data_IF_069233957195
#
_entry.id   IF_069233957195
#
_cell.length_a   1.000
_cell.length_b   1.000
_cell.length_c   1.000
_cell.angle_alpha   90.00
_cell.angle_beta   90.00
_cell.angle_gamma   90.00
#
_symmetry.space_group_name_H-M   'P 1'
#
loop_
_entity.id
_entity.type
_entity.pdbx_description
1 polymer ?
#
# COMPACT_ATOMS: atom_id res chain seq x y z
N UNK A 1 -21.89 8.70 1.56
CA UNK A 1 -20.65 8.80 1.79
C UNK A 1 -20.81 8.61 3.70
N UNK A 2 -20.89 8.03 4.26
CA UNK A 2 -20.87 7.89 5.23
C UNK A 2 -19.45 8.26 5.84
N UNK A 3 -19.20 9.03 7.27
CA UNK A 3 -18.44 9.80 7.67
C UNK A 3 -17.41 8.34 8.42
N UNK A 4 -16.21 8.10 8.21
CA UNK A 4 -15.43 6.69 8.44
C UNK A 4 -15.86 6.86 10.19
N UNK A 5 -16.00 5.70 10.92
CA UNK A 5 -16.33 5.83 12.08
C UNK A 5 -14.98 6.08 13.17
N UNK A 6 -14.15 7.19 13.24
CA UNK A 6 -13.57 8.17 13.54
C UNK A 6 -12.77 7.20 15.35
N UNK A 7 -13.80 6.65 16.09
CA UNK A 7 -13.52 6.09 17.23
C UNK A 7 -13.20 4.98 16.67
N UNK A 8 -13.48 3.52 15.56
CA UNK A 8 -13.52 2.63 15.54
C UNK A 8 -11.52 2.74 14.81
N UNK A 9 -11.67 3.91 14.04
CA UNK A 9 -9.56 3.59 13.38
C UNK A 9 -8.92 4.30 14.29
N UNK A 10 -9.67 4.70 15.60
CA UNK A 10 -8.41 4.79 17.05
C UNK A 10 -8.41 4.10 17.74
N UNK A 11 -9.38 3.11 18.10
CA UNK A 11 -9.07 1.95 18.91
C UNK A 11 -8.06 1.24 18.17
N UNK A 12 -8.53 0.77 16.61
CA UNK A 12 -7.50 0.08 15.79
C UNK A 12 -5.79 0.83 15.56
N UNK A 13 -6.16 1.60 15.91
CA UNK A 13 -4.60 2.51 15.48
C UNK A 13 -3.74 2.59 16.96
N UNK A 14 -4.72 2.61 18.08
CA UNK A 14 -4.06 2.54 19.72
C UNK A 14 -3.43 0.94 19.21
N UNK A 15 -4.21 -0.02 18.90
CA UNK A 15 -4.01 -1.74 19.36
C UNK A 15 -2.51 -1.72 18.68
N UNK A 16 -2.50 -1.31 17.14
CA UNK A 16 -1.36 -1.81 16.61
C UNK A 16 0.02 -0.97 17.36
N UNK A 17 -0.17 0.36 17.73
CA UNK A 17 1.15 0.99 18.59
C UNK A 17 1.61 0.31 19.60
N UNK A 18 0.27 -0.58 20.62
CA UNK A 18 0.25 -1.53 21.76
C UNK A 18 1.42 -2.22 20.85
N UNK A 19 1.03 -3.00 20.35
CA UNK A 19 1.07 -4.09 19.59
C UNK A 19 3.12 -4.26 19.26
N UNK A 20 3.28 -2.43 18.26
CA UNK A 20 4.81 -3.09 17.45
C UNK A 20 5.33 -1.91 17.81
N UNK A 21 5.21 -1.04 19.44
CA UNK A 21 5.85 -0.14 19.80
C UNK A 21 6.22 -0.04 21.31
N UNK A 22 5.21 -0.71 21.91
CA UNK A 22 5.26 -0.70 23.74
C UNK A 22 6.29 -1.46 23.97
N UNK A 23 6.71 -2.39 23.00
CA UNK A 23 7.88 -3.33 23.41
C UNK A 23 9.04 -2.76 23.80
N UNK A 24 9.33 -1.56 22.24
CA UNK A 24 10.52 -1.59 22.54
C UNK A 24 10.33 0.70 23.50
N UNK A 25 9.05 0.82 23.93
CA UNK A 25 9.39 2.52 24.24
C UNK A 25 8.91 2.02 25.72
N UNK A 26 9.41 1.64 26.59
CA UNK A 26 9.24 1.91 27.55
C UNK A 26 8.71 3.04 28.87
N UNK A 27 8.64 2.79 29.73
CA UNK A 27 7.77 3.86 30.71
C UNK A 27 8.77 4.48 31.17
N UNK A 28 8.41 5.65 31.16
CA UNK A 28 9.28 6.83 32.06
C UNK A 28 9.33 6.59 33.36
N UNK A 29 10.76 6.69 34.27
CA UNK A 29 10.19 6.80 35.52
C UNK A 29 9.70 7.61 36.80
N UNK A 30 8.76 8.03 36.04
CA UNK A 30 7.79 9.44 36.99
C UNK A 30 7.06 8.82 37.74
N UNK A 31 6.10 9.06 38.87
CA UNK A 31 5.29 9.20 39.57
C UNK A 31 4.37 9.17 39.15
N UNK A 32 3.49 8.41 37.79
CA UNK A 32 2.64 8.68 37.51
C UNK A 32 1.73 7.59 37.58
N UNK A 33 -0.05 7.73 37.16
CA UNK A 33 -0.40 6.54 37.01
C UNK A 33 -0.63 5.52 36.13
N UNK A 34 -0.74 4.10 36.03
CA UNK A 34 -0.93 3.69 34.87
C UNK A 34 -1.35 4.34 33.16
N UNK A 35 -2.92 4.96 33.41
CA UNK A 35 -2.61 5.84 32.52
C UNK A 35 -2.51 7.00 31.93
N UNK A 36 -1.60 7.79 32.69
CA UNK A 36 -0.70 9.00 32.24
C UNK A 36 0.81 8.04 31.74
N UNK A 37 0.99 6.85 31.82
CA UNK A 37 1.99 6.14 31.65
C UNK A 37 1.73 5.75 30.46
N UNK A 38 0.49 5.05 29.74
CA UNK A 38 -0.02 4.86 28.77
C UNK A 38 -0.27 5.73 27.50
N UNK A 39 -0.95 7.12 28.42
CA UNK A 39 -0.95 8.66 27.53
C UNK A 39 0.53 8.66 26.59
N UNK A 40 1.33 8.63 27.46
CA UNK A 40 2.88 9.22 27.10
C UNK A 40 3.31 8.20 26.45
N UNK A 41 3.48 6.96 26.43
CA UNK A 41 4.02 5.77 25.70
C UNK A 41 2.97 6.04 24.17
N UNK A 42 1.55 5.76 24.33
CA UNK A 42 1.12 6.22 23.03
C UNK A 42 1.73 7.32 21.95
N UNK A 43 1.39 8.42 22.62
CA UNK A 43 2.02 9.72 22.08
C UNK A 43 3.52 9.63 21.10
N UNK A 44 4.70 8.96 22.46
CA UNK A 44 5.81 8.55 22.24
C UNK A 44 6.25 7.52 20.97
N UNK A 45 4.64 6.27 20.85
CA UNK A 45 4.75 5.37 19.99
C UNK A 45 4.33 5.93 18.48
N UNK A 46 3.26 6.94 18.99
CA UNK A 46 2.92 7.90 17.46
C UNK A 46 4.11 8.25 16.98
N UNK A 47 4.80 9.26 17.68
CA UNK A 47 5.67 9.43 17.07
C UNK A 47 6.90 8.64 16.33
N UNK A 48 7.27 7.97 16.74
CA UNK A 48 8.32 6.79 16.51
C UNK A 48 7.43 6.11 15.03
N UNK A 49 6.16 5.85 14.93
CA UNK A 49 5.13 5.34 13.86
C UNK A 49 5.27 6.45 12.74
N UNK A 50 5.30 7.35 12.87
CA UNK A 50 5.44 8.47 11.96
C UNK A 50 6.34 8.92 10.70
N UNK A 51 7.83 8.35 12.06
CA UNK A 51 8.99 8.29 11.33
C UNK A 51 9.11 7.11 10.38
N UNK A 52 8.63 5.97 11.45
CA UNK A 52 8.67 4.48 10.43
C UNK A 52 8.39 4.56 9.04
N UNK A 53 7.20 5.57 9.17
CA UNK A 53 6.31 5.81 7.58
C UNK A 53 7.01 6.84 6.85
N UNK A 54 7.55 7.89 7.25
CA UNK A 54 7.99 8.77 6.70
C UNK A 54 9.34 8.44 5.91
N UNK A 55 10.32 7.84 6.32
CA UNK A 55 11.07 7.27 5.82
C UNK A 55 11.54 6.25 6.02
N UNK A 56 10.70 5.27 6.08
CA UNK A 56 10.91 3.73 5.03
C UNK A 56 11.73 2.83 6.26
N UNK A 57 11.28 2.97 7.59
CA UNK A 57 12.29 2.41 8.64
C UNK A 57 11.54 1.52 8.92
N UNK A 58 11.81 0.42 9.95
CA UNK A 58 11.85 -0.60 10.81
C UNK A 58 11.50 -0.04 12.14
N UNK A 59 10.26 -0.20 12.85
CA UNK A 59 9.69 0.08 13.85
C UNK A 59 10.70 0.22 15.17
N UNK A 60 11.49 -0.59 14.91
CA UNK A 60 13.13 -0.88 16.25
C UNK A 60 14.32 0.88 15.71
N UNK A 61 14.04 0.81 14.17
CA UNK A 61 14.81 1.75 14.02
C UNK A 61 14.64 3.41 14.36
N UNK A 62 13.00 2.94 13.86
CA UNK A 62 11.72 4.46 14.46
C UNK A 62 12.39 4.85 16.18
N UNK A 63 12.30 3.61 17.18
CA UNK A 63 12.18 4.28 18.17
C UNK A 63 13.24 4.82 18.62
N UNK A 64 14.34 5.19 18.23
CA UNK A 64 15.71 5.38 18.05
C UNK A 64 15.78 6.96 18.10
N UNK A 65 14.63 7.22 17.50
CA UNK A 65 14.49 9.17 17.13
C UNK A 65 13.61 9.39 18.03
N UNK A 66 13.29 9.06 19.36
CA UNK A 66 12.48 9.44 19.81
C UNK A 66 13.21 9.92 21.48
N UNK A 67 12.86 11.92 21.28
CA UNK A 67 13.11 12.40 22.34
C UNK A 67 12.49 12.05 23.29
N UNK A 68 12.71 10.91 24.51
CA UNK A 68 12.30 10.80 25.44
C UNK A 68 12.35 11.86 27.08
N UNK A 69 11.38 12.27 27.73
CA UNK A 69 11.21 13.05 28.73
C UNK A 69 10.09 14.26 28.49
N UNK A 70 9.97 14.55 29.83
CA UNK A 70 9.53 16.44 30.00
C UNK A 70 10.70 16.95 29.26
N UNK A 71 10.40 18.60 28.77
CA UNK A 71 11.50 19.16 28.16
C UNK A 71 12.29 18.85 27.02
N UNK A 72 11.73 18.63 26.05
CA UNK A 72 11.84 17.73 24.36
C UNK A 72 11.42 18.71 24.02
N UNK A 73 11.48 20.08 24.13
CA UNK A 73 10.96 21.59 23.47
C UNK A 73 10.15 21.55 22.29
N UNK A 74 8.74 21.11 22.83
CA UNK A 74 7.84 20.40 22.18
C UNK A 74 8.26 19.75 20.63
N UNK A 75 9.39 19.02 20.67
CA UNK A 75 9.85 17.89 19.58
C UNK A 75 10.01 16.46 20.30
N UNK A 76 8.80 15.85 19.60
CA UNK A 76 8.77 14.38 20.42
C UNK A 76 9.63 13.48 19.66
N UNK A 77 10.16 13.83 18.50
CA UNK A 77 11.31 12.98 17.56
C UNK A 77 11.96 13.37 16.52
N UNK A 78 13.06 13.18 16.44
CA UNK A 78 13.76 13.64 15.56
C UNK A 78 14.40 12.55 14.39
N UNK A 79 15.10 12.62 13.02
CA UNK A 79 15.43 11.75 12.32
C UNK A 79 16.39 12.07 11.31
N UNK A 80 17.35 12.01 10.87
CA UNK A 80 18.00 12.45 9.48
C UNK A 80 18.12 11.36 8.50
N UNK A 81 17.23 11.63 7.47
CA UNK A 81 17.43 10.69 6.51
C UNK A 81 18.45 10.96 5.92
N UNK A 82 19.33 10.47 5.68
CA UNK A 82 20.71 11.01 4.81
C UNK A 82 20.49 10.61 3.82
N UNK A 83 19.72 10.05 3.16
CA UNK A 83 19.68 9.53 1.32
C UNK A 83 18.82 10.54 0.77
N UNK A 84 17.53 11.00 1.00
CA UNK A 84 16.30 11.80 1.09
C UNK A 84 17.29 13.07 1.35
N UNK A 85 17.88 13.26 2.35
CA UNK A 85 18.42 14.74 2.78
C UNK A 85 17.29 15.54 2.95
N UNK A 86 16.42 15.23 3.66
CA UNK A 86 15.98 15.62 5.02
C UNK A 86 16.04 15.21 6.52
N UNK A 87 15.94 16.19 7.56
CA UNK A 87 15.59 16.43 8.77
C UNK A 87 14.07 16.38 9.01
N UNK A 88 13.97 14.90 9.94
CA UNK A 88 12.66 15.10 10.24
C UNK A 88 12.10 15.39 11.65
N UNK A 89 11.45 16.17 12.33
CA UNK A 89 11.24 16.47 13.31
C UNK A 89 9.41 16.35 13.60
N UNK A 90 8.87 16.05 14.72
CA UNK A 90 7.98 15.25 14.96
C UNK A 90 7.13 16.02 16.26
N UNK A 91 6.14 16.31 16.55
CA UNK A 91 5.43 16.67 17.69
C UNK A 91 3.96 15.55 17.45
N UNK A 92 4.17 14.86 18.35
CA UNK A 92 2.99 13.85 18.49
C UNK A 92 1.88 13.29 19.18
N UNK A 93 0.76 13.89 18.77
CA UNK A 93 -0.66 13.70 20.01
C UNK A 93 -1.34 12.44 19.74
N UNK A 94 -1.57 11.64 21.10
CA UNK A 94 -2.29 10.43 20.81
C UNK A 94 -3.64 10.51 21.90
N UNK A 95 -4.52 11.62 21.05
CA UNK A 95 -5.31 12.43 21.70
C UNK A 95 -6.10 13.65 20.72
N UNK A 96 -6.23 14.51 21.36
CA UNK A 96 -6.75 16.13 20.23
C UNK A 96 -5.55 16.27 19.33
N UNK A 97 -5.79 17.33 18.54
CA UNK A 97 -4.93 18.09 17.81
C UNK A 97 -4.21 18.58 18.65
N UNK A 98 -3.30 19.17 18.25
CA UNK A 98 -2.55 20.39 18.91
C UNK A 98 -3.01 21.68 19.14
N UNK A 99 -3.18 22.36 20.27
CA UNK A 99 -3.60 23.18 20.14
C UNK A 99 -2.51 24.78 20.08
N UNK A 100 -2.99 26.05 19.98
CA UNK A 100 -1.81 27.07 19.85
C UNK A 100 -0.95 27.30 21.18
N UNK A 101 -1.24 26.79 21.90
CA UNK A 101 0.22 26.12 23.07
C UNK A 101 0.85 25.44 22.66
N UNK A 102 0.52 24.11 22.28
CA UNK A 102 1.56 22.74 21.85
C UNK A 102 2.08 23.47 20.69
N UNK A 103 1.53 24.18 19.84
CA UNK A 103 2.33 24.70 18.29
C UNK A 103 3.41 25.54 18.65
N UNK A 104 3.14 26.96 19.62
CA UNK A 104 4.10 27.16 19.50
C UNK A 104 5.23 26.61 20.49
N UNK A 105 5.44 25.59 21.08
CA UNK A 105 6.42 25.06 21.82
C UNK A 105 6.99 24.52 20.85
N UNK A 106 6.14 23.65 19.53
CA UNK A 106 6.97 22.82 18.26
C UNK A 106 7.96 23.81 17.59
N UNK A 107 7.63 25.31 17.15
CA UNK A 107 8.08 26.10 16.51
C UNK A 107 8.92 26.74 17.56
N UNK A 108 8.99 26.82 18.78
CA UNK A 108 10.10 27.58 19.33
C UNK A 108 11.20 26.33 19.57
N UNK A 109 11.06 24.98 19.16
CA UNK A 109 12.20 23.95 19.22
C UNK A 109 12.23 23.55 18.30
N UNK A 110 11.72 24.01 17.35
CA UNK A 110 12.22 24.05 16.10
C UNK A 110 13.22 24.84 15.61
N UNK A 111 13.08 26.61 16.28
CA UNK A 111 13.55 27.86 15.94
C UNK A 111 15.26 27.50 17.06
N UNK A 112 15.21 26.93 18.29
CA UNK A 112 15.82 26.48 19.21
C UNK A 112 17.00 25.19 18.42
N UNK A 113 16.66 24.12 17.45
CA UNK A 113 17.04 23.80 16.88
C UNK A 113 17.94 23.80 15.47
N UNK A 114 17.19 24.73 15.36
CA UNK A 114 18.22 26.02 13.88
C UNK A 114 18.87 26.76 14.42
N UNK A 115 18.82 27.15 15.22
CA UNK A 115 20.02 28.19 15.62
C UNK A 115 20.62 27.14 16.82
N UNK A 116 21.13 25.99 17.04
CA UNK A 116 22.32 25.12 17.72
C UNK A 116 21.98 25.46 19.19
N UNK A 117 20.73 25.63 19.47
CA UNK A 117 20.65 26.03 20.92
C UNK A 117 20.05 24.70 21.52
N UNK A 118 21.27 23.56 21.46
CA UNK A 118 20.71 22.21 22.05
C UNK A 118 20.75 22.13 23.62
N UNK A 119 21.37 23.23 24.13
CA UNK A 119 21.21 22.88 25.69
C UNK A 119 20.06 23.21 26.73
N UNK A 120 18.97 23.74 25.72
CA UNK A 120 17.26 23.59 25.67
C UNK A 120 16.88 22.30 25.20
N UNK A 121 17.33 21.56 25.26
CA UNK A 121 16.98 19.97 24.99
C UNK A 121 17.51 18.91 26.02
N UNK A 122 16.36 18.01 26.50
CA UNK A 122 16.89 17.17 27.42
C UNK A 122 17.76 16.21 27.05
N UNK A 123 18.36 15.44 27.76
CA UNK A 123 19.43 14.59 28.07
C UNK A 123 19.40 13.19 26.77
N UNK A 124 18.01 12.99 26.48
CA UNK A 124 17.95 12.07 25.20
C UNK A 124 17.87 12.87 23.89
N UNK A 125 18.02 13.66 23.99
CA UNK A 125 18.41 15.15 22.75
C UNK A 125 19.72 14.23 22.44
N UNK A 126 20.86 14.13 23.35
CA UNK A 126 22.36 14.26 22.99
C UNK A 126 22.59 13.24 22.10
N UNK A 127 22.20 11.86 22.63
CA UNK A 127 22.35 10.94 21.13
C UNK A 127 21.99 11.10 19.51
N UNK A 128 20.85 11.74 19.24
CA UNK A 128 20.80 12.56 18.25
C UNK A 128 21.53 13.92 17.90
N UNK A 129 21.94 14.78 18.49
CA UNK A 129 22.62 16.03 18.65
C UNK A 129 24.07 15.70 17.44
N UNK A 130 24.56 14.99 17.30
CA UNK A 130 25.84 14.73 15.81
C UNK A 130 24.59 15.16 14.84
N UNK A 131 24.14 14.22 14.58
CA UNK A 131 23.16 14.04 13.43
C UNK A 131 22.38 14.85 12.65
N UNK A 132 22.27 16.00 14.21
CA UNK A 132 21.02 16.91 14.04
C UNK A 132 22.27 18.38 13.65
N UNK A 133 23.25 18.21 14.24
CA UNK A 133 24.51 19.05 13.94
C UNK A 133 24.77 18.84 12.27
N UNK A 134 25.02 17.85 11.96
CA UNK A 134 25.39 16.99 10.50
C UNK A 134 24.28 17.65 9.35
N UNK A 135 22.93 17.94 9.80
CA UNK A 135 21.74 17.82 8.99
C UNK A 135 22.01 19.65 8.65
N UNK A 136 21.95 20.09 10.05
CA UNK A 136 22.02 21.61 9.53
C UNK A 136 23.17 21.98 8.84
N UNK A 137 24.12 21.81 9.12
CA UNK A 137 25.47 22.05 8.48
C UNK A 137 25.73 21.56 7.13
N UNK A 138 24.45 20.00 6.09
CA UNK A 138 24.29 20.06 4.87
C UNK A 138 23.80 21.32 3.92
N UNK A 139 24.33 21.58 2.86
CA UNK A 139 23.99 22.04 1.81
C UNK A 139 22.35 21.29 1.20
N UNK A 140 21.18 21.87 1.22
CA UNK A 140 20.23 21.93 0.35
C UNK A 140 19.45 20.72 1.25
N UNK A 141 19.79 20.68 2.68
CA UNK A 141 19.01 19.86 3.73
C UNK A 141 17.59 20.25 3.43
N UNK A 142 16.17 19.63 4.05
CA UNK A 142 15.05 19.95 3.94
C UNK A 142 14.75 19.52 4.95
N UNK A 143 14.59 20.33 5.98
CA UNK A 143 13.30 20.43 7.38
C UNK A 143 12.19 20.51 7.71
N UNK A 144 11.81 19.68 7.92
CA UNK A 144 10.12 18.57 7.97
C UNK A 144 9.83 18.86 9.00
N UNK A 145 8.42 19.53 9.72
CA UNK A 145 8.35 19.86 10.92
C UNK A 145 6.84 19.13 10.59
N UNK A 146 6.41 17.38 11.55
CA UNK A 146 4.98 16.69 11.26
C UNK A 146 4.73 17.25 12.50
N UNK A 147 2.85 17.52 12.46
CA UNK A 147 2.05 17.26 13.91
C UNK A 147 1.82 16.08 13.65
N UNK A 148 1.40 15.12 14.36
CA UNK A 148 0.79 14.17 14.24
C UNK A 148 -0.12 13.56 15.35
N UNK A 149 -1.36 12.95 14.99
CA UNK A 149 -2.44 13.45 16.21
C UNK A 149 -3.85 11.87 15.38
N UNK A 150 -4.58 12.24 16.70
CA UNK A 150 -5.58 11.05 16.69
C UNK A 150 -6.71 11.91 16.44
N UNK A 151 -7.08 12.78 15.80
CA UNK A 151 -8.33 13.64 15.68
C UNK A 151 -8.43 13.91 14.03
N UNK A 152 -9.05 14.97 14.00
CA UNK A 152 -10.05 15.11 12.74
C UNK A 152 -8.59 16.45 11.41
N UNK A 153 -8.84 17.11 12.52
CA UNK A 153 -7.91 18.95 11.54
C UNK A 153 -7.00 19.83 12.62
N UNK A 154 -5.90 19.82 12.06
CA UNK A 154 -5.10 20.92 13.21
C UNK A 154 -6.57 22.63 12.89
N UNK A 155 -6.58 23.41 14.09
CA UNK A 155 -7.12 24.70 14.02
C UNK A 155 -6.91 25.51 13.07
N UNK A 156 -7.46 26.52 12.37
CA UNK A 156 -7.18 27.35 11.47
C UNK A 156 -6.04 28.44 11.58
N UNK A 157 -5.95 28.54 13.21
CA UNK A 157 -4.93 29.39 13.76
C UNK A 157 -3.50 29.10 14.15
N UNK A 158 -3.40 27.54 14.27
CA UNK A 158 -2.38 26.71 14.11
C UNK A 158 -2.05 26.56 13.05
N UNK A 159 -2.42 26.43 11.97
CA UNK A 159 -2.42 25.88 10.39
C UNK A 159 -1.73 27.80 10.32
N UNK A 160 -2.36 29.02 9.82
CA UNK A 160 -2.09 30.10 10.02
C UNK A 160 -0.35 30.46 10.45
N UNK A 161 -0.07 30.08 11.99
CA UNK A 161 0.88 29.95 12.70
C UNK A 161 1.75 29.18 11.94
N UNK A 162 1.98 28.13 11.48
CA UNK A 162 2.97 27.32 11.18
C UNK A 162 3.27 27.60 9.66
N UNK A 163 2.19 28.31 9.20
CA UNK A 163 2.22 28.86 7.62
C UNK A 163 3.58 30.58 7.56
N UNK A 164 3.06 30.91 8.85
CA UNK A 164 3.88 32.02 9.20
C UNK A 164 5.24 31.74 9.53
N UNK A 165 5.25 30.76 10.40
CA UNK A 165 6.97 30.29 10.58
C UNK A 165 7.44 29.68 9.54
N UNK A 166 6.70 28.98 8.53
CA UNK A 166 7.49 28.41 6.80
C UNK A 166 7.74 30.06 6.12
N UNK A 167 6.95 30.58 6.12
CA UNK A 167 7.44 31.82 5.49
C UNK A 167 8.76 31.90 5.98
N UNK A 168 8.78 32.48 7.74
CA UNK A 168 9.46 33.09 8.29
C UNK A 168 11.46 31.99 7.58
N UNK A 169 11.13 30.95 7.99
CA UNK A 169 12.75 30.03 7.95
C UNK A 169 12.99 29.87 6.64
N UNK A 170 11.87 30.42 5.52
CA UNK A 170 12.38 30.09 3.81
C UNK A 170 12.45 31.66 3.33
N UNK A 171 12.63 32.58 4.41
CA UNK A 171 12.87 34.17 4.11
C UNK A 171 13.72 34.12 3.07
N UNK A 172 15.26 33.35 2.84
CA UNK A 172 16.10 33.15 2.15
C UNK A 172 16.31 32.13 1.39
N UNK A 173 16.76 30.83 1.67
CA UNK A 173 16.54 29.72 0.90
C UNK A 173 15.36 28.57 1.57
N UNK A 174 14.38 27.98 0.57
CA UNK A 174 13.54 27.40 0.53
C UNK A 174 13.97 25.88 1.44
N UNK A 175 14.40 25.62 2.91
CA UNK A 175 14.32 25.14 3.22
C UNK A 175 13.44 23.92 4.09
N UNK A 176 12.08 24.81 4.95
CA UNK A 176 11.62 24.54 5.59
C UNK A 176 9.84 24.20 5.28
N UNK A 177 9.67 22.92 5.44
CA UNK A 177 8.22 22.70 5.32
C UNK A 177 7.66 22.09 6.81
N UNK A 178 6.18 21.73 6.38
CA UNK A 178 5.51 21.29 7.57
C UNK A 178 4.58 20.64 7.06
N UNK A 179 3.74 18.99 8.15
CA UNK A 179 3.23 18.32 7.26
C UNK A 179 2.23 18.24 8.03
N UNK A 180 1.11 18.01 8.22
CA UNK A 180 -0.09 17.76 9.10
C UNK A 180 -0.62 16.29 8.96
N UNK A 181 -0.28 15.70 9.99
CA UNK A 181 -0.65 13.94 9.92
C UNK A 181 -1.86 13.80 11.23
N UNK A 182 -2.86 13.86 10.32
CA UNK A 182 -4.32 13.64 10.94
C UNK A 182 -4.26 11.85 11.31
N UNK A 183 -5.69 11.86 11.66
CA UNK A 183 -5.87 10.36 11.80
C UNK A 183 -6.51 9.81 10.49
N UNK A 184 -6.86 10.62 9.57
CA UNK A 184 -6.83 9.68 8.24
C UNK A 184 -5.36 9.03 7.53
N UNK A 185 -4.73 10.26 8.04
CA UNK A 185 -3.25 9.76 6.97
C UNK A 185 -2.84 8.57 7.85
N UNK A 186 -2.62 8.74 8.86
CA UNK A 186 -2.16 7.14 10.04
C UNK A 186 -3.22 6.20 9.59
N UNK A 187 -4.06 6.02 9.61
CA UNK A 187 -5.17 5.09 9.11
C UNK A 187 -4.68 4.42 7.47
N UNK A 188 -4.44 5.55 6.62
CA UNK A 188 -3.91 5.14 5.82
C UNK A 188 -2.77 4.37 5.28
N UNK A 189 -1.80 4.40 6.09
CA UNK A 189 -0.75 4.00 6.79
C UNK A 189 -0.86 2.47 7.00
N UNK A 190 -2.05 2.50 8.08
CA UNK A 190 -1.78 0.98 8.60
C UNK A 190 -2.55 0.05 7.53
N UNK A 191 -3.66 0.87 6.54
CA UNK A 191 -4.16 -0.25 6.24
C UNK A 191 -3.68 -0.47 4.27
N UNK A 192 -2.64 0.67 3.99
CA UNK A 192 -1.95 0.67 2.84
C UNK A 192 -1.02 -0.74 3.25
N UNK A 193 -0.53 -1.17 4.21
CA UNK A 193 0.33 -2.51 4.26
C UNK A 193 -0.22 -4.05 4.49
N UNK A 194 -1.83 -3.43 4.41
CA UNK A 194 -2.37 -4.63 3.68
C UNK A 194 -2.72 -4.62 2.64
N UNK A 195 -2.64 -3.85 1.41
CA UNK A 195 -2.62 -3.57 0.23
C UNK A 195 -1.67 -5.01 -0.29
N UNK A 196 -2.14 -6.12 -1.29
CA UNK A 196 -1.76 -6.97 -2.00
C UNK A 196 -0.61 -6.49 -3.25
N UNK A 197 0.63 -6.56 -2.97
CA UNK A 197 1.56 -5.78 -3.75
C UNK A 197 1.48 -6.12 -4.98
N UNK A 198 1.51 -5.19 -6.67
CA UNK A 198 0.90 -5.44 -7.54
C UNK A 198 1.76 -6.54 -8.07
N UNK A 199 1.14 -7.51 -9.00
CA UNK A 199 2.39 -8.59 -9.16
C UNK A 199 3.03 -8.11 -10.63
N UNK A 200 4.21 -8.59 -10.85
CA UNK A 200 4.66 -8.43 -12.23
C UNK A 200 5.20 -10.25 -12.62
N UNK A 201 4.37 -10.08 -14.11
CA UNK A 201 4.30 -11.57 -14.52
C UNK A 201 5.06 -11.08 -15.92
N UNK A 202 5.60 -12.18 -16.13
CA UNK A 202 6.42 -12.52 -17.60
C UNK A 202 5.58 -13.25 -18.27
N UNK A 203 5.29 -12.94 -19.72
CA UNK A 203 4.05 -14.39 -20.59
C UNK A 203 4.95 -14.14 -21.70
N UNK A 204 4.88 -15.34 -22.89
CA UNK A 204 5.06 -14.94 -23.67
C UNK A 204 3.96 -15.55 -24.55
N UNK A 205 3.66 -14.45 -25.20
CA UNK A 205 2.52 -13.94 -26.56
C UNK A 205 2.90 -14.86 -27.76
N UNK A 206 2.25 -15.68 -28.78
CA UNK A 206 3.06 -16.11 -29.75
C UNK A 206 1.49 -15.38 -31.03
N UNK A 207 1.82 -15.08 -32.29
CA UNK A 207 0.60 -14.64 -33.24
C UNK A 207 0.31 -13.39 -32.86
N UNK A 208 1.10 -12.56 -32.40
CA UNK A 208 0.35 -11.07 -31.61
C UNK A 208 0.06 -10.28 -32.25
N UNK A 209 -1.01 -9.10 -32.24
CA UNK A 209 -1.33 -8.00 -32.44
C UNK A 209 -1.62 -7.14 -31.76
N UNK A 210 -1.54 -5.69 -31.84
CA UNK A 210 -1.30 -4.56 -30.79
C UNK A 210 -2.72 -3.75 -31.42
N UNK A 211 -3.72 -3.25 -30.41
CA UNK A 211 -4.67 -2.23 -30.77
C UNK A 211 -4.16 -1.20 -30.02
N UNK A 212 -3.06 -0.02 -30.85
CA UNK A 212 -3.06 1.11 -30.27
C UNK A 212 -3.58 2.28 -29.79
N UNK A 213 -5.12 2.29 -30.57
CA UNK A 213 -6.12 3.18 -30.64
C UNK A 213 -6.63 3.40 -29.58
N UNK A 214 -7.10 4.88 -28.90
CA UNK A 214 -7.60 4.67 -27.53
C UNK A 214 -7.26 4.04 -25.74
N UNK A 215 -6.79 2.81 -26.13
CA UNK A 215 -6.45 1.89 -25.16
C UNK A 215 -5.44 1.24 -25.71
N UNK A 216 -4.03 0.66 -25.25
CA UNK A 216 -3.48 -0.13 -25.44
C UNK A 216 -3.62 -1.42 -25.64
N UNK A 217 -4.26 -2.11 -26.21
CA UNK A 217 -4.87 -3.95 -25.89
C UNK A 217 -3.43 -4.51 -27.05
N UNK A 218 -3.39 -5.93 -26.18
CA UNK A 218 -2.77 -7.01 -27.30
C UNK A 218 -3.39 -8.10 -27.19
N UNK A 219 -3.85 -8.67 -28.08
CA UNK A 219 -4.62 -10.18 -28.30
C UNK A 219 -3.76 -11.30 -29.07
N UNK A 220 -3.50 -12.48 -28.82
CA UNK A 220 -2.41 -13.62 -29.62
C UNK A 220 -2.98 -14.66 -28.57
N UNK A 221 -1.57 -15.52 -29.19
CA UNK A 221 -2.03 -17.32 -28.34
C UNK A 221 -1.07 -16.80 -26.85
N UNK A 222 -1.49 -17.65 -25.87
CA UNK A 222 -0.45 -18.08 -24.77
C UNK A 222 -0.63 -19.84 -24.23
N UNK A 223 0.36 -19.98 -24.33
CA UNK A 223 0.54 -21.40 -23.55
C UNK A 223 -0.21 -21.85 -22.83
N UNK A 224 -0.61 -22.83 -22.34
CA UNK A 224 -0.91 -23.42 -20.93
C UNK A 224 -0.11 -23.73 -20.25
N UNK A 225 0.68 -24.23 -20.56
CA UNK A 225 1.76 -24.66 -19.70
C UNK A 225 2.46 -23.32 -18.71
N UNK A 226 2.26 -22.09 -19.15
CA UNK A 226 3.11 -20.86 -18.87
C UNK A 226 2.04 -20.45 -17.58
N UNK A 227 0.62 -20.41 -17.83
CA UNK A 227 -0.51 -20.05 -17.29
C UNK A 227 -0.53 -20.86 -15.89
N UNK A 228 -0.61 -22.42 -16.16
CA UNK A 228 -0.34 -23.02 -14.99
C UNK A 228 0.79 -23.02 -14.14
N UNK A 229 2.17 -22.71 -14.29
CA UNK A 229 3.37 -21.98 -13.88
C UNK A 229 3.51 -20.56 -13.04
N UNK A 230 2.59 -19.90 -13.73
CA UNK A 230 2.47 -18.67 -13.21
C UNK A 230 1.18 -18.79 -12.06
N UNK A 231 0.36 -19.65 -12.45
CA UNK A 231 -0.83 -19.82 -10.80
C UNK A 231 0.06 -20.45 -10.14
N UNK A 232 1.26 -21.93 -9.88
CA UNK A 232 1.68 -22.19 -8.86
C UNK A 232 2.95 -21.28 -8.27
N UNK A 233 3.44 -19.97 -8.88
CA UNK A 233 3.80 -19.01 -8.57
C UNK A 233 2.93 -18.32 -7.79
N UNK A 234 2.14 -17.68 -8.16
CA UNK A 234 1.16 -16.70 -7.75
C UNK A 234 0.14 -17.14 -7.19
N UNK A 235 -0.80 -18.24 -7.33
CA UNK A 235 -2.07 -18.79 -6.89
C UNK A 235 -3.00 -17.93 -6.84
N UNK A 236 -3.93 -17.28 -6.24
CA UNK A 236 -5.49 -16.88 -5.89
C UNK A 236 -4.67 -15.15 -6.19
N UNK A 237 -3.13 -14.89 -6.22
CA UNK A 237 -2.90 -13.14 -6.02
C UNK A 237 -3.22 -12.84 -7.86
N UNK A 238 -3.74 -13.75 -9.04
CA UNK A 238 -3.63 -13.57 -10.11
C UNK A 238 -4.70 -13.25 -10.77
N UNK A 239 -5.72 -13.72 -9.90
CA UNK A 239 -7.27 -12.92 -10.10
C UNK A 239 -7.89 -11.94 -9.00
N UNK A 240 -6.98 -11.16 -8.17
CA UNK A 240 -7.31 -9.71 -7.41
C UNK A 240 -8.41 -8.95 -8.29
N UNK A 241 -8.60 -8.86 -9.37
CA UNK A 241 -9.34 -8.10 -9.83
C UNK A 241 -10.55 -8.33 -10.36
N UNK A 242 -10.78 -9.81 -10.03
CA UNK A 242 -11.48 -10.94 -10.78
C UNK A 242 -12.56 -10.42 -10.05
N UNK A 243 -14.05 -10.65 -10.48
CA UNK A 243 -15.24 -10.53 -9.61
C UNK A 243 -15.41 -12.28 -9.25
N UNK A 244 -14.90 -13.12 -10.15
CA UNK A 244 -15.21 -14.36 -10.60
C UNK A 244 -14.00 -15.62 -9.49
N UNK A 245 -14.11 -14.98 -8.36
CA UNK A 245 -13.23 -16.41 -7.14
C UNK A 245 -14.35 -17.70 -7.36
N UNK A 246 -15.53 -17.62 -7.52
CA UNK A 246 -16.16 -18.99 -8.19
C UNK A 246 -15.49 -19.48 -9.38
N UNK A 247 -14.58 -21.18 -8.73
CA UNK A 247 -14.84 -22.13 -9.47
C UNK A 247 -16.05 -22.16 -10.04
N UNK A 248 -16.43 -22.18 -11.28
CA UNK A 248 -17.74 -22.57 -11.88
C UNK A 248 -18.13 -23.99 -11.27
N UNK A 249 -19.24 -24.44 -11.96
CA UNK A 249 -19.35 -25.62 -12.25
C UNK A 249 -18.60 -26.95 -12.48
N UNK A 250 -18.60 -28.13 -11.45
CA UNK A 250 -17.56 -28.94 -11.58
C UNK A 250 -17.47 -29.07 -13.16
N UNK A 251 -18.78 -29.62 -13.80
CA UNK A 251 -18.60 -30.17 -15.38
C UNK A 251 -18.04 -28.87 -16.60
N UNK A 252 -17.85 -27.77 -16.23
CA UNK A 252 -16.95 -26.76 -17.24
C UNK A 252 -15.86 -26.97 -16.61
N UNK A 253 -15.41 -26.73 -15.50
CA UNK A 253 -13.41 -27.34 -15.24
C UNK A 253 -13.09 -28.60 -15.80
N UNK A 254 -14.29 -29.70 -15.30
CA UNK A 254 -13.83 -31.05 -15.88
C UNK A 254 -13.76 -30.62 -17.45
N UNK A 255 -14.85 -30.41 -18.15
CA UNK A 255 -14.74 -30.16 -19.79
C UNK A 255 -12.97 -29.73 -20.25
N UNK A 256 -12.71 -28.42 -19.16
CA UNK A 256 -11.65 -27.72 -19.97
C UNK A 256 -10.18 -28.21 -19.82
N UNK A 257 -10.07 -29.48 -18.65
CA UNK A 257 -9.25 -30.42 -18.25
C UNK A 257 -9.36 -31.42 -19.07
N UNK A 258 -10.53 -32.25 -19.71
CA UNK A 258 -10.30 -32.93 -20.56
C UNK A 258 -9.85 -32.56 -21.82
N UNK A 259 -10.33 -31.56 -22.22
CA UNK A 259 -9.51 -30.88 -23.40
C UNK A 259 -8.10 -30.38 -23.02
N UNK A 260 -7.49 -30.33 -21.87
CA UNK A 260 -6.27 -30.38 -21.52
C UNK A 260 -5.90 -31.79 -21.80
N UNK A 261 -6.11 -32.56 -21.42
CA UNK A 261 -5.81 -33.72 -21.20
C UNK A 261 -5.49 -34.95 -21.88
N UNK A 262 -6.31 -34.35 -23.05
CA UNK A 262 -7.32 -35.74 -24.22
C UNK A 262 -7.00 -34.80 -25.33
N UNK A 263 -7.28 -33.76 -25.77
CA UNK A 263 -7.03 -32.60 -26.94
C UNK A 263 -6.84 -31.78 -26.83
N UNK A 264 -5.31 -31.64 -26.45
CA UNK A 264 -4.67 -30.07 -26.61
C UNK A 264 -4.48 -29.28 -27.48
N UNK A 265 -4.53 -30.01 -28.83
CA UNK A 265 -4.35 -28.88 -29.99
C UNK A 265 -6.07 -27.85 -30.24
N UNK A 266 -6.82 -28.79 -29.68
CA UNK A 266 -7.87 -28.60 -29.84
C UNK A 266 -8.54 -27.19 -28.84
N UNK A 267 -7.42 -27.01 -27.86
CA UNK A 267 -8.05 -26.21 -26.61
C UNK A 267 -8.35 -24.27 -27.08
N UNK A 268 -7.83 -24.23 -28.23
CA UNK A 268 -8.06 -23.27 -28.93
C UNK A 268 -9.55 -22.78 -29.05
N UNK A 269 -9.88 -23.79 -30.09
CA UNK A 269 -11.56 -23.81 -30.11
C UNK A 269 -12.35 -24.14 -29.36
N UNK A 270 -11.85 -24.69 -28.06
CA UNK A 270 -13.11 -24.89 -27.20
C UNK A 270 -12.84 -24.24 -26.00
N UNK A 271 -12.39 -23.39 -25.78
CA UNK A 271 -12.13 -22.12 -24.60
C UNK A 271 -12.54 -20.93 -25.29
N UNK A 272 -12.78 -20.23 -24.78
CA UNK A 272 -13.33 -18.59 -24.92
C UNK A 272 -12.26 -17.88 -24.74
N UNK A 273 -11.40 -17.94 -24.37
CA UNK A 273 -10.11 -17.16 -24.12
C UNK A 273 -9.73 -17.09 -22.73
N UNK A 274 -8.61 -15.96 -22.54
CA UNK A 274 -8.34 -15.15 -21.37
C UNK A 274 -8.24 -14.06 -21.44
N UNK A 275 -8.87 -12.83 -20.48
CA UNK A 275 -8.33 -11.27 -20.21
C UNK A 275 -8.10 -11.33 -19.05
N UNK A 276 -6.45 -10.31 -19.49
CA UNK A 276 -5.60 -9.54 -18.50
C UNK A 276 -5.61 -8.40 -18.81
N UNK A 277 -5.99 -8.01 -17.68
CA UNK A 277 -5.15 -6.31 -17.07
C UNK A 277 -4.20 -5.86 -16.62
N UNK A 278 -3.31 -5.01 -16.96
CA UNK A 278 -2.50 -4.71 -16.49
C UNK A 278 -2.28 -3.28 -16.05
N UNK A 279 -1.12 -2.55 -15.01
CA UNK A 279 -1.19 -1.17 -15.28
C UNK A 279 -0.31 -0.77 -16.44
N UNK A 280 0.80 -1.62 -16.72
CA UNK A 280 1.67 -1.57 -17.82
C UNK A 280 2.31 -2.46 -18.44
N UNK A 281 2.48 -2.33 -19.49
CA UNK A 281 2.70 -3.66 -20.44
C UNK A 281 4.48 -3.28 -21.36
N UNK A 282 5.48 -4.08 -20.71
CA UNK A 282 6.71 -3.72 -21.83
C UNK A 282 7.08 -4.33 -22.44
N UNK A 283 7.63 -4.39 -23.09
CA UNK A 283 8.00 -5.18 -24.49
C UNK A 283 9.60 -5.18 -24.80
N UNK A 284 10.53 -6.38 -24.70
CA UNK A 284 11.86 -6.10 -25.53
C UNK A 284 11.95 -5.60 -26.89
N UNK A 285 13.37 -4.90 -27.14
CA UNK A 285 13.48 -3.96 -28.05
C UNK A 285 13.44 -4.70 -29.24
N UNK A 286 13.56 -6.19 -29.27
CA UNK A 286 13.89 -7.17 -30.59
C UNK A 286 12.74 -7.82 -30.68
N UNK A 287 11.40 -7.19 -30.37
CA UNK A 287 9.81 -8.26 -30.24
C UNK A 287 9.89 -8.52 -31.38
N UNK A 288 9.18 -9.70 -31.53
CA UNK A 288 8.38 -10.12 -33.06
C UNK A 288 6.99 -10.51 -32.68
N UNK A 289 6.24 -10.11 -33.70
CA UNK A 289 4.71 -10.51 -33.75
C UNK A 289 4.80 -11.88 -33.58
N UNK A 290 5.22 -12.82 -34.27
CA UNK A 290 5.33 -14.33 -34.35
C UNK A 290 5.64 -15.45 -32.80
N UNK A 291 6.31 -14.50 -31.71
CA UNK A 291 6.94 -14.80 -30.49
C UNK A 291 7.31 -13.72 -29.71
N UNK A 292 6.68 -13.33 -28.83
CA UNK A 292 7.32 -12.42 -27.71
C UNK A 292 7.15 -12.77 -26.43
N UNK A 293 7.93 -12.34 -25.16
CA UNK A 293 8.05 -12.69 -24.07
C UNK A 293 7.77 -10.85 -23.30
N UNK A 294 6.22 -11.30 -23.05
CA UNK A 294 5.83 -9.78 -22.57
C UNK A 294 6.13 -10.02 -21.06
N UNK A 295 6.30 -8.41 -20.48
CA UNK A 295 6.17 -8.17 -18.70
C UNK A 295 5.35 -7.29 -18.64
N UNK A 296 4.67 -7.40 -17.64
CA UNK A 296 3.30 -7.06 -16.84
C UNK A 296 3.09 -6.73 -15.70
N UNK A 297 2.87 -5.31 -15.87
CA UNK A 297 2.80 -4.89 -14.16
C UNK A 297 1.55 -4.60 -13.76
N UNK A 298 1.33 -4.92 -12.56
CA UNK A 298 0.18 -4.95 -12.06
C UNK A 298 -1.07 -6.03 -12.68
N UNK A 299 -0.44 -7.34 -12.79
CA UNK A 299 -0.80 -8.18 -13.19
C UNK A 299 -2.42 -8.83 -13.13
N UNK A 300 -3.47 -9.09 -13.47
CA UNK A 300 -5.06 -9.55 -12.91
C UNK A 300 -5.62 -10.53 -14.39
N UNK A 301 -6.21 -11.37 -14.33
CA UNK A 301 -6.78 -12.06 -14.75
C UNK A 301 -8.33 -12.14 -14.34
N UNK A 302 -8.79 -10.81 -15.50
CA UNK A 302 -10.62 -10.73 -15.04
C UNK A 302 -11.03 -11.35 -15.98
N UNK A 303 -10.90 -12.57 -17.11
CA UNK A 303 -12.09 -13.39 -17.03
C UNK A 303 -11.32 -14.54 -17.66
N UNK A 304 -11.93 -15.93 -17.52
CA UNK A 304 -10.65 -16.93 -17.70
C UNK A 304 -10.06 -17.54 -16.31
N UNK A 305 -10.52 -17.34 -14.94
CA UNK A 305 -9.88 -17.65 -13.71
C UNK A 305 -10.09 -19.51 -14.13
N UNK A 306 -11.44 -19.65 -14.45
CA UNK A 306 -11.79 -21.42 -14.48
C UNK A 306 -10.54 -22.23 -15.08
N UNK A 307 -10.58 -21.65 -16.63
CA UNK A 307 -9.54 -21.71 -17.46
C UNK A 307 -8.18 -22.03 -16.77
N UNK A 308 -7.37 -20.91 -16.53
CA UNK A 308 -6.30 -20.75 -15.32
C UNK A 308 -6.31 -21.74 -14.29
N UNK A 309 -7.71 -22.28 -13.70
CA UNK A 309 -7.57 -23.11 -12.10
C UNK A 309 -7.36 -24.43 -13.12
N UNK A 310 -8.58 -24.90 -14.10
CA UNK A 310 -8.61 -25.92 -14.79
C UNK A 310 -7.43 -26.59 -15.53
N UNK A 311 -6.66 -25.71 -15.59
CA UNK A 311 -4.96 -25.96 -16.34
C UNK A 311 -3.90 -26.40 -15.21
N UNK A 312 -3.89 -25.62 -13.96
CA UNK A 312 -3.16 -26.08 -13.32
C UNK A 312 -3.46 -27.24 -11.87
N UNK A 313 -4.54 -27.64 -12.17
CA UNK A 313 -5.28 -28.33 -12.06
C UNK A 313 -4.75 -29.64 -12.88
N UNK A 314 -4.76 -29.87 -13.74
CA UNK A 314 -3.67 -30.78 -14.84
C UNK A 314 -2.70 -30.85 -14.75
N UNK A 315 -2.34 -29.52 -14.89
CA UNK A 315 -0.18 -29.68 -14.39
C UNK A 315 -0.22 -30.28 -13.06
N UNK A 316 -0.76 -29.83 -11.88
CA UNK A 316 -0.52 -30.99 -10.19
C UNK A 316 -0.86 -32.43 -10.93
N UNK A 317 -1.82 -32.77 -11.28
CA UNK A 317 -1.76 -34.17 -11.63
C UNK A 317 -0.80 -35.41 -12.05
N UNK A 318 -0.27 -34.49 -13.29
CA UNK A 318 0.18 -34.90 -14.78
C UNK A 318 1.67 -34.19 -14.89
N UNK A 319 2.34 -33.42 -13.71
CA UNK A 319 3.42 -32.89 -13.95
C UNK A 319 4.08 -31.62 -14.95
N UNK A 320 3.27 -32.28 -16.09
CA UNK A 320 3.50 -31.21 -17.69
C UNK A 320 1.84 -31.08 -18.23
N UNK A 321 1.90 -30.10 -18.85
CA UNK A 321 0.80 -29.68 -19.83
C UNK A 321 1.50 -29.37 -21.19
N UNK A 322 1.16 -30.53 -22.56
CA UNK A 322 1.53 -30.50 -23.76
C UNK A 322 2.16 -28.81 -24.33
N UNK A 323 2.91 -28.62 -25.10
CA UNK A 323 3.42 -27.22 -25.56
C UNK A 323 2.22 -26.99 -26.93
N UNK A 324 1.29 -28.18 -27.40
CA UNK A 324 0.41 -27.52 -28.54
C UNK A 324 -0.84 -26.82 -27.75
N UNK A 325 -0.93 -27.11 -26.22
CA UNK A 325 -2.24 -26.37 -25.89
C UNK A 325 -2.40 -25.04 -25.28
N UNK A 326 -3.08 -24.10 -26.54
CA UNK A 326 -2.77 -23.00 -26.39
C UNK A 326 -3.99 -22.27 -26.45
N UNK A 327 -4.50 -21.10 -26.26
CA UNK A 327 -5.68 -20.46 -26.35
C UNK A 327 -5.71 -18.98 -26.27
N UNK A 328 -6.24 -18.29 -26.70
CA UNK A 328 -6.64 -16.65 -27.27
C UNK A 328 -6.63 -16.20 -26.00
N UNK A 329 -6.01 -14.76 -25.72
CA UNK A 329 -5.75 -14.42 -24.85
C UNK A 329 -5.70 -12.84 -25.29
N UNK A 330 -6.24 -11.72 -24.25
CA UNK A 330 -6.73 -10.35 -24.75
C UNK A 330 -5.92 -10.06 -23.26
N UNK A 331 -4.97 -9.00 -23.53
CA UNK A 331 -3.91 -7.97 -22.19
C UNK A 331 -4.79 -6.57 -22.35
N UNK A 332 -5.10 -6.12 -21.75
CA UNK A 332 -5.15 -4.70 -21.82
C UNK A 332 -4.21 -3.42 -20.77
N UNK A 333 -3.86 -2.98 -21.28
CA UNK A 333 -3.13 -1.70 -20.57
C UNK A 333 -4.14 -0.59 -20.00
N UNK A 334 -4.28 -0.42 -18.33
CA UNK A 334 -5.31 0.23 -17.89
C UNK A 334 -4.20 2.14 -17.58
N UNK A 335 -3.20 1.71 -17.51
CA UNK A 335 -2.42 2.94 -16.94
C UNK A 335 -2.39 2.93 -15.34
N UNK A 336 -3.04 4.14 -15.01
CA UNK A 336 -3.03 4.54 -13.31
C UNK A 336 -4.39 3.69 -12.90
N UNK A 337 -4.03 3.90 -11.63
CA UNK A 337 -5.19 2.87 -10.69
C UNK A 337 -6.69 3.83 -10.68
N UNK A 338 -6.41 4.83 -10.82
CA UNK A 338 -7.36 5.50 -10.68
C UNK A 338 -9.03 5.52 -12.17
N UNK A 339 -8.72 4.60 -13.21
CA UNK A 339 -9.36 4.53 -13.85
C UNK A 339 -10.40 3.26 -13.94
N UNK A 340 -11.81 4.01 -13.77
CA UNK A 340 -12.90 3.28 -13.62
C UNK A 340 -13.05 2.22 -14.34
N UNK A 341 -12.93 2.20 -15.40
CA UNK A 341 -12.42 1.05 -17.17
C UNK A 341 -12.22 -0.07 -16.24
N UNK A 342 -11.24 -0.45 -15.60
CA UNK A 342 -10.93 -1.80 -15.11
C UNK A 342 -11.83 -2.23 -14.71
N UNK A 343 -13.05 -1.59 -13.77
CA UNK A 343 -13.78 -2.05 -13.26
C UNK A 343 -14.99 -2.66 -14.15
N UNK A 344 -15.32 -1.39 -14.96
CA UNK A 344 -15.95 -1.40 -15.98
C UNK A 344 -15.80 -3.06 -17.18
N UNK A 345 -14.56 -2.88 -17.39
CA UNK A 345 -14.18 -4.42 -18.11
C UNK A 345 -14.50 -5.49 -17.84
N UNK A 346 -14.03 -5.41 -16.25
CA UNK A 346 -14.60 -6.93 -15.44
C UNK A 346 -15.68 -6.92 -15.49
N UNK A 347 -16.70 -5.96 -14.90
CA UNK A 347 -17.96 -6.57 -15.07
C UNK A 347 -18.15 -6.68 -16.87
N UNK A 348 -18.23 -6.06 -17.72
CA UNK A 348 -18.50 -6.65 -19.11
C UNK A 348 -18.51 -7.61 -20.01
N UNK A 349 -16.80 -8.35 -19.27
CA UNK A 349 -16.37 -9.11 -19.55
C UNK A 349 -17.04 -10.72 -18.77
N UNK A 350 -17.61 -10.58 -17.34
CA UNK A 350 -17.77 -11.39 -17.01
C UNK A 350 -20.06 -11.33 -17.36
N UNK A 351 -20.12 -10.29 -17.51
CA UNK A 351 -21.45 -10.50 -17.67
C UNK A 351 -21.91 -11.35 -18.65
N UNK A 352 -21.22 -11.71 -19.98
CA UNK A 352 -21.66 -13.19 -20.80
C UNK A 352 -22.12 -13.93 -20.52
N UNK A 353 -21.83 -14.42 -19.26
CA UNK A 353 -22.48 -15.63 -18.68
C UNK A 353 -23.35 -15.00 -17.79
N UNK A 354 -24.61 -16.13 -17.21
CA UNK A 354 -25.41 -15.60 -16.15
C UNK A 354 -24.57 -15.77 -14.78
N UNK A 355 -24.25 -13.98 -14.31
CA UNK A 355 -23.21 -13.70 -12.73
C UNK A 355 -24.86 -13.29 -12.22
N UNK A 356 -24.44 -13.90 -10.87
CA UNK A 356 -25.45 -13.43 -9.96
C UNK A 356 -24.99 -11.86 -9.59
N UNK A 357 -25.84 -11.30 -8.90
CA UNK A 357 -25.93 -9.80 -8.62
C UNK A 357 -24.74 -9.88 -7.51
N UNK A 358 -24.71 -10.66 -6.50
CA UNK A 358 -23.95 -10.74 -5.57
C UNK A 358 -22.26 -10.48 -5.67
N UNK A 359 -21.98 -11.49 -6.68
CA UNK A 359 -20.72 -11.29 -7.34
C UNK A 359 -20.39 -9.71 -7.67
N UNK A 360 -20.93 -8.48 -8.23
CA UNK A 360 -20.86 -7.26 -8.42
C UNK A 360 -20.47 -6.67 -7.60
N UNK A 361 -21.35 -6.96 -6.28
CA UNK A 361 -21.02 -6.37 -5.05
C UNK A 361 -19.67 -6.48 -4.67
N UNK A 362 -19.25 -7.46 -5.15
CA UNK A 362 -17.42 -7.94 -4.72
C UNK A 362 -16.56 -7.10 -4.73
N UNK A 363 -17.27 -6.08 -6.60
CA UNK A 363 -16.44 -5.12 -6.99
C UNK A 363 -16.90 -3.89 -6.06
N UNK A 364 -17.39 -3.94 -5.64
CA UNK A 364 -17.18 -2.32 -4.63
C UNK A 364 -16.07 -1.90 -3.91
N UNK A 365 -15.39 -0.87 -3.90
CA UNK A 365 -14.50 -0.50 -3.83
C UNK A 365 -14.09 -0.86 -2.01
N UNK A 366 -15.49 -0.70 -1.35
CA UNK A 366 -15.38 -0.55 -0.19
C UNK A 366 -16.03 -1.60 0.47
N UNK A 367 -15.49 -2.98 -0.29
CA UNK A 367 -15.07 -4.44 -0.12
C UNK A 367 -13.97 -4.75 0.49
N UNK A 368 -12.67 -3.96 -0.67
CA UNK A 368 -11.61 -4.28 -0.05
C UNK A 368 -11.21 -3.36 0.73
N UNK A 369 -11.88 -2.46 0.69
CA UNK A 369 -11.35 -1.04 2.12
C UNK A 369 -11.87 -1.70 3.19
N UNK A 370 -13.04 -2.55 3.46
CA UNK A 370 -13.40 -3.54 4.34
C UNK A 370 -12.47 -4.55 4.92
N UNK A 371 -12.19 -5.05 3.56
CA UNK A 371 -10.93 -6.13 4.08
C UNK A 371 -9.81 -5.94 4.47
N UNK A 372 -9.03 -4.67 4.04
CA UNK A 372 -8.29 -4.10 4.68
C UNK A 372 -8.38 -3.53 6.49
N UNK A 373 -9.12 -2.56 6.30
CA UNK A 373 -9.30 -2.41 7.68
C UNK A 373 -9.95 -3.60 8.48
N UNK A 374 -10.45 -4.51 8.21
CA UNK A 374 -10.79 -5.61 9.40
C UNK A 374 -8.86 -6.46 9.74
N UNK A 375 -8.76 -6.28 8.52
CA UNK A 375 -7.35 -7.31 8.51
C UNK A 375 -6.17 -6.75 9.73
N UNK A 376 -6.77 -5.13 9.73
CA UNK A 376 -5.42 -4.28 10.12
C UNK A 376 -5.90 -4.67 11.92
N UNK A 377 -7.12 -5.24 12.37
CA UNK A 377 -7.55 -5.91 13.48
C UNK A 377 -7.33 -7.47 13.52
N UNK A 378 -6.80 -8.08 12.65
CA UNK A 378 -6.03 -9.66 12.57
C UNK A 378 -7.64 -9.96 12.72
N UNK A 379 -8.81 -9.27 11.75
CA UNK A 379 -10.28 -10.21 11.19
C UNK A 379 -10.08 -10.19 9.60
N UNK A 380 -10.27 -11.77 9.21
CA UNK A 380 -10.50 -12.19 7.76
C UNK A 380 -11.74 -11.60 7.50
N UNK A 381 -11.85 -10.80 7.16
CA UNK A 381 -13.47 -10.25 5.93
C UNK A 381 -13.18 -10.81 4.57
N UNK A 382 -14.11 -12.34 4.58
CA UNK A 382 -14.45 -12.59 2.92
C UNK A 382 -15.06 -12.57 2.43
N UNK A 383 -15.72 -11.21 1.36
CA UNK A 383 -16.28 -10.70 0.65
C UNK A 383 -16.45 -11.41 -0.58
N UNK A 384 -15.44 -11.87 -1.13
CA UNK A 384 -15.23 -12.82 -2.20
C UNK A 384 -15.87 -14.18 -1.88
N UNK A 385 -16.75 -14.87 -2.95
CA UNK A 385 -17.43 -16.32 -2.75
C UNK A 385 -16.26 -17.36 -2.97
N UNK A 386 -15.65 -17.88 -1.83
CA UNK A 386 -14.57 -18.89 -2.04
C UNK A 386 -15.85 -19.95 -1.92
N UNK A 387 -15.03 -21.57 -2.67
CA UNK A 387 -15.74 -22.53 -2.81
C UNK A 387 -15.61 -23.71 -1.36
N UNK A 388 -15.49 -22.85 -0.26
CA UNK A 388 -15.41 -23.30 1.00
C UNK A 388 -16.63 -24.19 0.99
#
# INVERSE_FOLDING_TARGET
MSKPNTKAQKTQIIEVLKQDYFPMIPELERNWTPEQHDKNRLSRSLAAFAIANLADLTPSQAAHSIINGGDDNGIDAVYFDRVNNRLWLVQAKAGKAPNMGDNKKFCDGIRDLVHKRFQKFNSSFSRLQHDVEDALDRNGVKIVGCNIYLDDSLGSHVVNDLNQFKNELNKFDSRFEWEDLNIENIYRWLTAKQENAPIEVKLTLEKWHCLEHQRRAFYGLVNAAELAELYKQHNKLLFERNIRYYLGTQDVNEAIAQTVKKQPLELFYLNNGLTITCTKVILPLGHEQESTKFTLEGFSVVNGSQTVGSIASVFNDNGAISPDAKLLVTIIELGTISDTIGVEITKARNTQNTVRDIYFAALDPNQERLRQECMVSNIVYQYRPSAD
#
